data_IF_562864388010
#
_entry.id   IF_562864388010
#
_cell.length_a   1.000
_cell.length_b   1.000
_cell.length_c   1.000
_cell.angle_alpha   90.00
_cell.angle_beta   90.00
_cell.angle_gamma   90.00
#
_symmetry.space_group_name_H-M   'P 1'
#
loop_
_entity.id
_entity.type
_entity.pdbx_description
1 polymer ?
#
# COMPACT_ATOMS: atom_id res chain seq x y z
N UNK A 1 21.93 18.33 -7.98
CA UNK A 1 21.38 17.22 -8.60
C UNK A 1 19.73 17.03 -7.77
N UNK A 2 18.70 16.72 -8.33
CA UNK A 2 17.89 16.77 -7.84
C UNK A 2 18.00 14.88 -7.30
N UNK A 3 17.48 15.32 -6.13
CA UNK A 3 17.27 13.56 -5.44
C UNK A 3 15.92 13.30 -5.03
N UNK A 4 15.28 12.51 -5.89
CA UNK A 4 13.68 11.65 -6.25
C UNK A 4 14.11 10.79 -4.36
N UNK A 5 13.26 11.46 -3.78
CA UNK A 5 12.91 10.24 -2.75
C UNK A 5 11.80 9.49 -2.90
N UNK A 6 12.63 8.47 -2.36
CA UNK A 6 11.46 7.19 -2.95
C UNK A 6 10.39 7.10 -1.82
N UNK A 7 9.29 6.88 -2.43
CA UNK A 7 8.20 6.99 -1.33
C UNK A 7 7.76 5.33 -1.08
N UNK A 8 7.49 5.06 0.11
CA UNK A 8 7.10 3.82 0.86
C UNK A 8 5.31 4.24 0.66
N UNK A 9 4.43 3.37 0.20
CA UNK A 9 2.84 3.36 0.34
C UNK A 9 3.07 2.16 1.04
N UNK A 10 2.13 2.35 2.37
CA UNK A 10 1.96 1.15 3.41
C UNK A 10 0.75 0.49 3.30
N UNK A 11 0.80 -0.81 2.80
CA UNK A 11 -0.57 -1.51 2.81
C UNK A 11 -1.37 -1.25 4.20
N UNK A 12 -2.53 -2.01 3.38
CA UNK A 12 -3.37 -2.02 5.05
C UNK A 12 -3.05 -2.91 5.61
N UNK A 13 -2.40 -4.40 5.36
CA UNK A 13 -2.41 -5.51 5.88
C UNK A 13 -1.01 -4.72 7.63
N UNK A 14 -0.33 -3.73 6.99
CA UNK A 14 0.81 -3.47 7.39
C UNK A 14 0.38 -2.35 8.69
N UNK A 15 -0.99 -1.86 8.41
CA UNK A 15 -1.30 -1.00 9.41
C UNK A 15 -2.10 -1.56 10.26
N UNK A 16 -2.96 -2.32 10.08
CA UNK A 16 -3.74 -3.65 10.88
C UNK A 16 -2.54 -4.12 11.95
N UNK A 17 -1.38 -4.52 11.16
CA UNK A 17 -0.58 -5.60 12.28
C UNK A 17 -0.04 -4.72 13.30
N UNK A 18 0.54 -3.65 13.24
CA UNK A 18 1.19 -2.19 13.73
C UNK A 18 -0.03 -2.28 14.87
N UNK A 19 -1.60 -2.16 14.71
CA UNK A 19 -2.17 -1.66 15.52
C UNK A 19 -2.80 -2.39 16.28
N UNK A 20 -2.62 -3.56 16.02
CA UNK A 20 -2.97 -5.14 16.92
C UNK A 20 -1.32 -5.60 17.36
N UNK A 21 -0.30 -4.78 17.54
CA UNK A 21 0.80 -5.02 18.06
C UNK A 21 1.74 -6.58 17.37
N UNK A 22 1.16 -6.94 16.46
CA UNK A 22 1.60 -7.88 15.92
C UNK A 22 2.88 -7.70 15.03
N UNK A 23 4.23 -8.06 15.51
CA UNK A 23 5.40 -7.92 15.37
C UNK A 23 5.87 -8.46 13.93
N UNK A 24 5.87 -8.28 12.63
CA UNK A 24 6.40 -8.78 11.34
C UNK A 24 7.12 -7.92 10.60
N UNK A 25 7.89 -8.57 9.74
CA UNK A 25 9.12 -7.82 9.14
C UNK A 25 8.59 -6.36 8.67
N UNK A 26 7.63 -6.51 8.43
CA UNK A 26 6.97 -5.66 7.46
C UNK A 26 6.52 -4.02 8.66
N UNK A 27 5.83 -4.81 9.66
CA UNK A 27 5.09 -4.16 10.70
C UNK A 27 6.51 -3.24 11.58
N UNK A 28 7.09 -4.06 11.74
CA UNK A 28 8.71 -3.59 12.31
C UNK A 28 9.24 -2.71 11.73
N UNK A 29 9.08 -2.57 10.19
CA UNK A 29 9.87 -2.05 9.38
C UNK A 29 9.08 -0.12 9.14
N UNK A 30 8.21 -0.67 9.18
CA UNK A 30 7.27 0.81 9.42
C UNK A 30 7.61 1.61 10.72
N UNK A 31 7.66 0.97 11.81
CA UNK A 31 7.90 1.81 12.64
C UNK A 31 9.97 2.28 12.54
N UNK A 32 10.43 1.57 12.18
CA UNK A 32 11.87 2.12 11.82
C UNK A 32 12.00 3.38 10.57
N UNK A 33 10.90 3.09 9.62
CA UNK A 33 10.81 4.28 8.78
C UNK A 33 10.08 5.51 9.27
N UNK A 34 9.40 5.59 10.00
CA UNK A 34 8.62 6.56 11.46
C UNK A 34 9.74 6.99 11.74
N UNK A 35 10.90 6.56 12.49
CA UNK A 35 11.89 7.08 13.30
C UNK A 35 12.77 7.40 12.02
N UNK A 36 13.17 7.18 11.57
CA UNK A 36 14.40 7.25 10.64
C UNK A 36 13.89 8.44 9.32
N UNK A 37 12.54 8.21 8.80
CA UNK A 37 12.82 9.21 7.56
C UNK A 37 11.25 9.04 7.26
N UNK A 38 10.09 9.94 8.20
CA UNK A 38 8.57 9.94 8.05
C UNK A 38 8.12 10.21 6.95
N UNK A 39 8.95 11.11 6.32
CA UNK A 39 8.51 11.96 5.52
C UNK A 39 8.40 10.73 4.30
N UNK A 40 9.10 9.35 3.85
CA UNK A 40 9.26 8.53 2.50
C UNK A 40 7.58 7.71 2.98
N UNK A 41 7.01 8.17 4.11
CA UNK A 41 5.71 7.46 3.91
C UNK A 41 4.64 7.55 3.54
N UNK A 42 4.13 7.24 2.57
CA UNK A 42 2.26 7.68 2.14
C UNK A 42 1.44 6.43 2.04
N UNK A 43 0.33 6.97 2.07
CA UNK A 43 -1.47 6.59 1.77
C UNK A 43 -1.47 6.70 0.70
N UNK A 44 -2.50 6.20 -0.03
CA UNK A 44 -3.37 6.30 -1.22
C UNK A 44 -4.92 6.08 -1.17
N UNK A 45 -5.89 6.75 -1.48
CA UNK A 45 -7.36 6.35 -0.88
C UNK A 45 -7.92 5.06 -0.94
N UNK A 46 -7.08 3.84 -1.45
CA UNK A 46 -7.83 2.62 -1.26
C UNK A 46 -7.23 1.74 -0.13
N UNK A 47 -6.29 2.28 0.53
CA UNK A 47 -5.81 2.21 2.13
C UNK A 47 -6.38 2.76 2.90
N UNK A 48 -6.95 3.76 2.84
CA UNK A 48 -7.77 4.81 3.60
C UNK A 48 -9.16 4.72 3.70
N UNK A 49 -9.68 3.62 2.32
CA UNK A 49 -10.88 3.03 2.87
C UNK A 49 -10.69 1.93 3.39
N UNK A 50 -10.24 1.05 3.01
CA UNK A 50 -9.94 -0.46 4.30
C UNK A 50 -9.97 -0.15 5.36
N UNK A 51 -9.02 0.86 5.57
CA UNK A 51 -8.93 0.93 7.56
C UNK A 51 -9.82 1.80 7.96
N UNK A 52 -10.70 2.53 6.81
CA UNK A 52 -11.94 3.32 7.49
C UNK A 52 -13.76 2.42 7.67
N UNK A 53 -13.15 1.13 6.73
CA UNK A 53 -14.34 0.17 6.86
C UNK A 53 -14.15 -0.94 7.77
N UNK A 54 -12.85 -0.87 8.15
CA UNK A 54 -12.75 -1.72 9.36
C UNK A 54 -12.62 -1.35 10.63
N UNK A 55 -13.04 -0.29 10.78
CA UNK A 55 -12.82 0.63 12.17
C UNK A 55 -14.62 0.07 12.27
N UNK A 56 -14.78 0.10 14.11
CA UNK A 56 -15.80 -0.12 14.79
C UNK A 56 -16.64 0.64 15.84
N UNK A 57 -15.29 2.08 15.60
CA UNK A 57 -16.61 3.05 15.91
C UNK A 57 -16.07 4.26 15.39
N UNK A 58 -16.49 5.73 15.58
CA UNK A 58 -16.16 6.79 15.49
C UNK A 58 -14.62 7.46 15.78
N UNK A 59 -14.63 6.64 17.27
CA UNK A 59 -13.11 7.19 17.76
C UNK A 59 -12.41 6.61 17.07
N UNK A 60 -12.14 5.08 16.63
CA UNK A 60 -11.41 4.42 15.82
C UNK A 60 -11.04 5.24 14.50
N UNK A 61 -12.48 5.26 13.79
CA UNK A 61 -12.55 6.26 12.62
C UNK A 61 -11.36 7.13 12.70
N UNK A 62 -11.43 9.03 13.61
CA UNK A 62 -10.86 9.57 13.81
C UNK A 62 -9.40 9.32 14.01
N UNK A 63 -9.19 8.35 14.90
CA UNK A 63 -7.78 7.79 14.98
C UNK A 63 -6.72 7.25 13.84
N UNK A 64 -7.37 6.54 12.90
CA UNK A 64 -7.27 5.97 11.41
C UNK A 64 -6.98 7.59 10.77
N UNK A 65 -7.43 8.48 10.63
CA UNK A 65 -7.53 9.44 10.03
C UNK A 65 -5.93 10.82 10.37
N UNK A 66 -6.15 10.80 12.12
CA UNK A 66 -5.38 11.36 12.71
C UNK A 66 -3.94 10.92 12.42
N UNK A 67 -4.02 8.98 12.02
CA UNK A 67 -2.38 8.80 11.98
C UNK A 67 -2.33 8.93 10.46
N UNK A 68 -3.09 8.75 9.53
CA UNK A 68 -2.87 9.10 8.20
C UNK A 68 -2.59 10.73 7.51
N UNK A 69 -3.14 11.51 8.36
CA UNK A 69 -3.10 12.67 8.14
C UNK A 69 -1.55 13.45 7.68
N UNK A 70 -0.78 13.22 8.64
CA UNK A 70 0.95 13.43 8.33
C UNK A 70 1.57 12.41 7.19
N UNK A 71 1.11 11.84 6.29
CA UNK A 71 1.61 11.13 5.46
C UNK A 71 1.29 11.45 3.42
N UNK A 72 2.27 11.70 3.32
CA UNK A 72 2.20 11.78 1.70
C UNK A 72 1.04 11.17 1.30
N UNK A 73 0.53 12.11 0.33
CA UNK A 73 -0.91 11.33 -0.09
C UNK A 73 -0.90 10.94 -1.53
N UNK A 74 -1.49 9.96 -1.86
CA UNK A 74 -1.22 9.87 -3.33
C UNK A 74 -2.56 9.11 -4.19
N UNK A 75 -2.85 10.12 -4.68
CA UNK A 75 -4.49 10.40 -5.07
C UNK A 75 -4.52 8.90 -6.46
N UNK A 76 -5.61 8.48 -6.39
CA UNK A 76 -6.62 7.53 -7.49
C UNK A 76 -6.97 8.59 -8.05
N UNK A 77 -6.11 8.08 -9.74
CA UNK A 77 -6.78 8.72 -10.90
C UNK A 77 -7.31 7.88 -11.71
N UNK A 78 -8.84 7.99 -11.41
CA UNK A 78 -9.44 7.24 -11.50
C UNK A 78 -9.54 5.96 -12.85
N UNK A 79 -9.26 6.88 -14.26
CA UNK A 79 -9.48 6.40 -15.39
C UNK A 79 -8.11 5.44 -15.92
N UNK A 80 -6.68 5.60 -15.23
CA UNK A 80 -5.30 5.31 -15.31
C UNK A 80 -5.56 3.96 -14.27
N UNK A 81 -6.10 4.60 -13.13
CA UNK A 81 -5.61 3.19 -12.07
C UNK A 81 -6.73 2.24 -12.17
N UNK A 82 -7.83 2.89 -12.51
CA UNK A 82 -8.90 1.58 -12.80
C UNK A 82 -8.59 0.48 -13.68
N UNK A 83 -8.41 1.35 -14.91
CA UNK A 83 -7.84 -0.01 -16.30
C UNK A 83 -6.59 -0.87 -15.76
N UNK A 84 -5.63 -0.07 -15.15
CA UNK A 84 -4.34 -0.67 -15.31
C UNK A 84 -4.43 -1.67 -13.77
N UNK A 85 -5.12 -1.29 -12.91
CA UNK A 85 -5.54 -2.82 -11.89
C UNK A 85 -6.44 -3.66 -12.36
N UNK A 86 -6.99 -3.62 -13.78
CA UNK A 86 -7.95 -4.65 -14.63
C UNK A 86 -6.89 -5.43 -15.31
N UNK A 87 -5.93 -4.44 -15.82
CA UNK A 87 -4.51 -5.28 -17.04
C UNK A 87 -3.96 -6.33 -15.49
N UNK A 88 -3.49 -5.76 -14.50
CA UNK A 88 -2.88 -6.27 -13.52
C UNK A 88 -3.47 -7.54 -13.11
N UNK A 89 -4.65 -7.28 -13.01
CA UNK A 89 -5.70 -8.79 -13.08
C UNK A 89 -5.20 -9.91 -13.87
N UNK A 90 -5.66 -9.16 -14.83
CA UNK A 90 -5.73 -10.19 -16.26
C UNK A 90 -4.22 -10.74 -16.21
N UNK A 91 -3.00 -10.07 -16.01
CA UNK A 91 -1.91 -10.62 -15.88
C UNK A 91 -1.59 -11.78 -15.12
N UNK A 92 -1.77 -11.73 -13.94
CA UNK A 92 -1.54 -12.25 -12.89
C UNK A 92 -2.65 -13.89 -13.27
N UNK A 93 -3.91 -13.37 -13.78
CA UNK A 93 -4.89 -14.97 -13.83
C UNK A 93 -4.07 -15.73 -15.38
N UNK A 94 -3.42 -14.53 -15.85
CA UNK A 94 -2.86 -15.48 -17.42
C UNK A 94 -1.60 -16.40 -16.94
N UNK A 95 -0.54 -16.04 -15.86
CA UNK A 95 0.09 -16.37 -15.27
C UNK A 95 0.08 -17.91 -14.49
N UNK A 96 -1.29 -17.86 -14.12
CA UNK A 96 -1.60 -19.04 -13.12
C UNK A 96 -1.81 -18.18 -11.72
N UNK A 97 -1.78 -17.23 -11.50
CA UNK A 97 -1.85 -16.76 -9.89
C UNK A 97 -3.37 -16.38 -9.56
N UNK A 98 -3.87 -17.29 -8.46
CA UNK A 98 -4.94 -17.41 -7.75
C UNK A 98 -5.68 -15.54 -7.06
N UNK A 99 -4.44 -14.92 -7.19
CA UNK A 99 -4.87 -13.87 -6.45
C UNK A 99 -6.01 -13.27 -6.94
N UNK A 100 -6.87 -12.95 -6.00
CA UNK A 100 -7.20 -11.53 -6.36
C UNK A 100 -7.94 -10.96 -5.23
N UNK A 101 -8.11 -9.86 -4.86
CA UNK A 101 -8.59 -8.46 -3.93
C UNK A 101 -7.62 -7.66 -5.35
N UNK A 102 -9.00 -7.52 -5.94
CA UNK A 102 -9.15 -6.28 -6.96
C UNK A 102 -8.24 -4.72 -6.57
N UNK A 103 -8.62 -4.50 -4.96
CA UNK A 103 -7.84 -3.37 -4.07
C UNK A 103 -6.44 -3.74 -4.02
N UNK A 104 -6.07 -5.07 -4.37
CA UNK A 104 -4.28 -5.17 -4.46
C UNK A 104 -3.94 -4.65 -5.47
N UNK A 105 -4.68 -4.71 -6.15
CA UNK A 105 -4.40 -4.79 -7.90
C UNK A 105 -4.07 -2.77 -8.36
N UNK A 106 -5.31 -2.58 -7.81
CA UNK A 106 -5.38 -0.76 -7.56
C UNK A 106 -4.59 -0.55 -7.05
N UNK A 107 -3.88 -0.99 -5.79
CA UNK A 107 -2.98 -0.47 -4.72
C UNK A 107 -1.51 -0.25 -5.71
N UNK A 108 -1.46 -1.32 -6.60
CA UNK A 108 -0.21 -1.65 -6.88
C UNK A 108 -0.12 -1.49 -8.27
N UNK A 109 -0.91 -0.79 -8.98
CA UNK A 109 -0.98 -0.10 -10.16
C UNK A 109 -0.94 1.54 -9.90
N UNK A 110 -1.57 2.19 -8.46
CA UNK A 110 -0.78 3.69 -8.34
C UNK A 110 0.46 3.35 -7.44
N UNK A 111 0.74 2.53 -7.05
CA UNK A 111 2.73 2.46 -7.03
C UNK A 111 3.37 2.49 -8.41
N UNK A 112 3.15 1.21 -8.77
CA UNK A 112 3.95 1.35 -9.96
C UNK A 112 3.79 3.22 -10.91
N UNK A 113 2.30 3.18 -10.86
CA UNK A 113 2.23 4.83 -11.61
C UNK A 113 3.12 6.27 -11.19
N UNK A 114 3.06 5.79 -10.18
CA UNK A 114 4.11 7.12 -9.22
C UNK A 114 5.14 6.50 -9.32
N UNK A 115 6.13 5.43 -9.04
CA UNK A 115 7.34 4.91 -8.75
C UNK A 115 7.54 4.94 -7.35
N UNK A 116 6.06 4.68 -6.85
CA UNK A 116 6.40 4.42 -5.18
C UNK A 116 6.79 2.84 -4.73
N UNK A 117 7.40 2.32 -4.17
CA UNK A 117 7.19 1.07 -3.43
C UNK A 117 6.03 1.00 -2.48
N UNK A 118 6.39 -0.55 -2.35
CA UNK A 118 4.76 -0.83 -1.53
C UNK A 118 5.37 -1.85 -0.30
N UNK A 119 5.16 -1.36 0.59
CA UNK A 119 5.51 -2.35 1.99
C UNK A 119 4.22 -2.84 2.41
N UNK A 120 4.47 -4.39 2.82
CA UNK A 120 3.08 -5.20 2.88
C UNK A 120 3.44 -6.56 3.60
N UNK A 121 2.50 -6.61 4.42
CA UNK A 121 2.21 -7.97 4.56
C UNK A 121 1.42 -9.11 4.17
N UNK A 122 1.12 -8.67 3.39
CA UNK A 122 0.00 -9.62 2.61
C UNK A 122 0.55 -10.05 0.69
N UNK A 123 0.97 -11.80 0.51
CA UNK A 123 1.79 -12.25 -0.51
C UNK A 123 1.41 -12.04 -1.96
N UNK A 124 0.10 -11.46 -2.28
CA UNK A 124 -0.79 -10.46 -3.35
C UNK A 124 0.49 -10.27 -3.81
N UNK A 125 0.77 -9.19 -3.29
CA UNK A 125 1.83 -8.07 -3.78
C UNK A 125 3.02 -8.54 -4.45
N UNK A 126 3.32 -9.56 -3.97
CA UNK A 126 4.55 -10.83 -4.38
C UNK A 126 4.23 -11.08 -5.97
N UNK A 127 3.01 -11.84 -5.47
CA UNK A 127 2.25 -12.32 -7.20
C UNK A 127 2.45 -11.51 -8.46
N UNK A 128 2.10 -10.19 -7.93
CA UNK A 128 2.00 -8.86 -8.55
C UNK A 128 3.08 -8.38 -9.07
N UNK A 129 3.99 -8.69 -7.99
CA UNK A 129 5.34 -8.05 -8.21
C UNK A 129 6.41 -8.75 -9.49
N UNK A 130 5.77 -10.28 -9.43
CA UNK A 130 6.70 -10.99 -10.14
C UNK A 130 6.27 -10.78 -11.76
N UNK A 131 5.04 -10.51 -12.21
CA UNK A 131 4.59 -10.24 -13.87
C UNK A 131 4.42 -8.13 -14.08
N UNK A 132 4.77 -7.56 -13.22
CA UNK A 132 4.54 -6.02 -13.61
C UNK A 132 5.87 -5.41 -13.10
N UNK A 133 6.13 -4.08 -12.76
CA UNK A 133 7.48 -3.57 -12.39
C UNK A 133 7.16 -3.00 -11.33
N UNK A 134 6.26 -3.41 -10.41
CA UNK A 134 5.76 -2.87 -9.15
C UNK A 134 6.96 -3.59 -8.04
N UNK A 135 7.90 -2.56 -7.50
CA UNK A 135 8.99 -2.73 -6.68
C UNK A 135 8.36 -2.71 -5.11
N UNK A 136 8.80 -3.57 -4.47
CA UNK A 136 8.45 -4.22 -2.96
C UNK A 136 9.59 -3.01 -2.02
N UNK A 137 8.99 -2.72 -1.01
CA UNK A 137 9.85 -2.61 -0.18
C UNK A 137 9.85 -3.51 0.86
N UNK A 138 10.87 -4.50 0.85
CA UNK A 138 11.81 -5.62 1.39
C UNK A 138 12.65 -5.16 2.98
N UNK A 139 12.22 -5.27 4.02
CA UNK A 139 12.53 -5.03 5.03
C UNK A 139 14.21 -5.56 5.40
#
# INVERSE_FOLDING_TARGET
>A
MLRIDLITIVDTSVWINNDRAIDTPASLELLAIKDRDPSSLACCDPVLMELLAGASSEFARRRIKKMLHPLQWVSVRPEADFEGAALIYNRCRANGSTVMNMMDCMIANIAIRTGARILADDNDFESIASVTDLQLHRP
#
